data_IF_400720599745
#
_entry.id   IF_400720599745
#
_cell.length_a   1.000
_cell.length_b   1.000
_cell.length_c   1.000
_cell.angle_alpha   90.00
_cell.angle_beta   90.00
_cell.angle_gamma   90.00
#
_symmetry.space_group_name_H-M   'P 1'
#
loop_
_entity.id
_entity.type
_entity.pdbx_description
1 polymer ?
#
# COMPACT_ATOMS: atom_id res chain seq x y z
N UNK A 1 -3.21 2.78 31.50
CA UNK A 1 -1.71 1.75 31.32
C UNK A 1 -1.32 1.58 30.23
N UNK A 2 -0.28 2.30 29.89
CA UNK A 2 0.41 2.34 28.39
C UNK A 2 1.24 0.98 28.80
N UNK A 3 1.40 0.03 27.95
CA UNK A 3 2.28 -0.80 28.24
C UNK A 3 3.50 -0.44 26.84
N UNK A 4 4.13 -0.05 26.71
CA UNK A 4 5.58 0.07 25.89
C UNK A 4 6.10 -0.82 25.08
N UNK A 5 5.99 -0.87 23.80
CA UNK A 5 6.41 -1.73 22.63
C UNK A 5 7.58 -2.10 23.24
N UNK A 6 8.17 -4.07 23.59
CA UNK A 6 9.43 -4.06 24.08
C UNK A 6 9.96 -4.87 22.67
N UNK A 7 11.04 -4.22 22.45
CA UNK A 7 11.64 -4.34 21.28
C UNK A 7 12.49 -6.04 21.22
N UNK A 8 12.29 -6.68 22.47
CA UNK A 8 12.26 -8.14 22.67
C UNK A 8 11.84 -9.24 22.69
N UNK A 9 10.25 -9.05 22.33
CA UNK A 9 9.67 -10.39 22.10
C UNK A 9 9.83 -11.04 20.43
N UNK A 10 10.58 -12.14 20.66
CA UNK A 10 10.58 -12.89 19.49
C UNK A 10 9.04 -13.58 19.07
N UNK A 11 8.50 -12.53 17.83
CA UNK A 11 6.92 -12.83 17.57
C UNK A 11 7.14 -13.81 16.65
N UNK A 12 7.21 -15.04 17.00
CA UNK A 12 6.82 -16.69 16.66
C UNK A 12 5.79 -16.04 15.84
N UNK A 13 5.48 -15.70 14.40
CA UNK A 13 4.24 -16.16 13.56
C UNK A 13 3.91 -17.37 13.98
N UNK A 14 2.51 -17.70 14.08
CA UNK A 14 1.79 -18.74 13.96
C UNK A 14 2.03 -19.46 12.81
N UNK A 15 2.54 -19.19 11.93
CA UNK A 15 2.22 -19.79 10.39
C UNK A 15 3.22 -21.15 10.45
N UNK A 16 4.36 -21.31 11.26
CA UNK A 16 5.21 -22.24 11.16
C UNK A 16 4.92 -23.74 11.45
N UNK A 17 3.35 -24.05 10.86
CA UNK A 17 3.06 -25.49 10.64
C UNK A 17 3.62 -25.93 9.83
N UNK A 18 4.36 -25.45 8.57
CA UNK A 18 5.07 -26.35 7.29
C UNK A 18 6.20 -26.51 8.21
N UNK A 19 6.00 -28.55 8.45
CA UNK A 19 6.58 -29.47 8.56
C UNK A 19 7.93 -29.50 7.23
N UNK A 20 9.17 -29.30 7.74
CA UNK A 20 10.11 -29.98 6.80
C UNK A 20 10.11 -31.08 6.29
N UNK A 21 10.63 -31.09 4.43
CA UNK A 21 10.55 -32.67 3.96
C UNK A 21 12.06 -33.43 4.16
N UNK A 22 12.62 -32.85 5.24
CA UNK A 22 14.16 -33.60 5.51
C UNK A 22 14.20 -34.26 6.96
N UNK A 23 14.29 -35.70 6.85
CA UNK A 23 14.50 -36.15 8.37
C UNK A 23 16.41 -36.33 8.75
N UNK A 24 16.92 -35.61 8.30
CA UNK A 24 18.37 -35.64 8.37
C UNK A 24 18.95 -34.26 9.17
N UNK A 25 20.08 -34.66 9.74
CA UNK A 25 20.86 -33.21 10.32
C UNK A 25 21.21 -32.00 9.54
N UNK A 26 21.39 -31.04 9.81
CA UNK A 26 21.25 -29.61 8.82
C UNK A 26 22.57 -28.92 8.90
N UNK A 27 23.25 -28.80 8.30
CA UNK A 27 24.79 -28.05 8.39
C UNK A 27 24.86 -26.50 7.65
N UNK A 28 25.41 -25.45 8.75
CA UNK A 28 25.53 -24.18 8.60
C UNK A 28 26.54 -23.86 7.55
N UNK A 29 26.36 -23.16 6.52
CA UNK A 29 26.70 -22.63 5.74
C UNK A 29 27.03 -21.24 5.60
N UNK A 30 28.04 -20.46 5.63
CA UNK A 30 28.47 -19.28 6.09
C UNK A 30 27.92 -17.90 4.70
N UNK A 31 27.15 -17.36 5.09
CA UNK A 31 26.65 -16.07 4.16
C UNK A 31 27.59 -14.84 4.31
N UNK A 32 28.40 -14.64 3.08
CA UNK A 32 28.82 -13.66 2.76
C UNK A 32 27.43 -12.45 2.47
N UNK A 33 27.51 -11.49 3.31
CA UNK A 33 26.46 -10.56 3.26
C UNK A 33 27.36 -9.64 1.93
N UNK A 34 26.57 -9.83 0.82
CA UNK A 34 27.18 -8.37 0.05
C UNK A 34 26.65 -7.20 0.11
N UNK A 35 27.42 -6.45 0.03
CA UNK A 35 26.49 -4.94 0.08
C UNK A 35 26.60 -4.70 -1.07
N UNK A 36 25.01 -4.94 -1.07
CA UNK A 36 24.10 -4.61 -2.21
C UNK A 36 23.97 -2.60 -2.18
N UNK A 37 24.50 -2.37 -3.51
CA UNK A 37 25.33 -0.92 -3.63
C UNK A 37 23.65 -0.46 -4.69
N UNK A 38 22.77 -1.06 -4.77
CA UNK A 38 21.71 -0.90 -5.84
C UNK A 38 20.06 -0.55 -5.16
N UNK A 39 19.90 0.85 -5.23
CA UNK A 39 18.75 0.98 -4.49
C UNK A 39 17.46 -0.13 -5.31
N UNK A 40 16.71 -0.38 -3.76
CA UNK A 40 15.21 -0.53 -4.00
C UNK A 40 14.00 -0.20 -4.15
N UNK A 41 14.19 0.57 -5.14
CA UNK A 41 12.61 1.35 -4.73
C UNK A 41 11.24 0.81 -4.20
N UNK A 42 11.16 1.14 -3.48
CA UNK A 42 9.15 -0.02 -3.00
C UNK A 42 9.37 -1.23 -3.44
N UNK A 43 10.49 -2.05 -2.92
CA UNK A 43 10.80 -3.11 -2.90
C UNK A 43 9.89 -3.93 -4.34
N UNK A 44 10.26 -3.49 -5.22
CA UNK A 44 9.37 -4.72 -6.67
C UNK A 44 8.28 -3.90 -7.07
N UNK A 45 7.82 -2.75 -7.34
CA UNK A 45 6.30 -2.18 -7.90
C UNK A 45 7.24 -1.22 -8.95
N UNK A 46 8.48 -0.85 -8.72
CA UNK A 46 8.55 0.16 -9.80
C UNK A 46 10.39 0.30 -10.23
N UNK A 47 10.46 0.33 -11.74
CA UNK A 47 11.70 0.81 -12.11
C UNK A 47 12.37 2.33 -11.52
N UNK A 48 13.17 2.47 -11.41
CA UNK A 48 14.16 4.08 -11.09
C UNK A 48 13.18 4.86 -10.00
N UNK A 49 12.39 4.62 -9.12
CA UNK A 49 11.39 5.06 -7.88
C UNK A 49 10.11 5.77 -8.76
N UNK A 50 9.46 5.41 -10.27
CA UNK A 50 8.20 5.65 -10.45
C UNK A 50 6.96 4.35 -10.06
N UNK A 51 6.35 4.71 -9.33
CA UNK A 51 5.11 4.77 -8.90
C UNK A 51 3.87 5.42 -9.97
N UNK A 52 3.41 4.63 -11.17
CA UNK A 52 2.28 5.35 -11.76
C UNK A 52 0.99 5.06 -11.12
N UNK A 53 0.22 6.38 -11.03
CA UNK A 53 -0.74 6.79 -10.50
C UNK A 53 -1.85 6.94 -11.50
N UNK A 54 -2.97 5.65 -11.61
CA UNK A 54 -3.92 5.52 -12.89
C UNK A 54 -5.14 6.13 -12.43
N UNK A 55 -5.56 7.00 -12.90
CA UNK A 55 -7.07 7.85 -12.38
C UNK A 55 -8.04 7.14 -13.28
N UNK A 56 -9.15 6.44 -12.62
CA UNK A 56 -10.39 6.17 -13.55
C UNK A 56 -11.50 7.12 -12.88
N UNK A 57 -12.01 7.45 -13.56
CA UNK A 57 -13.48 8.68 -13.61
C UNK A 57 -14.71 7.87 -13.91
N UNK A 58 -15.43 7.68 -12.77
CA UNK A 58 -16.88 7.42 -12.83
C UNK A 58 -17.50 8.77 -13.32
N UNK A 59 -18.07 8.56 -14.43
CA UNK A 59 -18.83 9.80 -14.91
C UNK A 59 -20.04 9.70 -15.01
N UNK A 60 -20.96 10.47 -15.16
CA UNK A 60 -22.79 9.72 -14.86
C UNK A 60 -23.39 9.17 -13.94
N UNK A 61 -22.54 9.32 -12.94
CA UNK A 61 -23.10 8.07 -11.74
C UNK A 61 -25.15 8.32 -12.05
N UNK A 62 -25.74 8.77 -12.35
CA UNK A 62 -27.25 8.76 -11.71
C UNK A 62 -27.91 8.03 -13.25
N UNK A 63 -27.45 7.21 -14.03
CA UNK A 63 -28.11 6.99 -15.41
C UNK A 63 -27.37 5.49 -15.67
N UNK A 64 -27.16 4.74 -14.47
CA UNK A 64 -26.73 3.26 -14.39
C UNK A 64 -25.21 3.31 -14.85
N UNK A 65 -24.54 2.27 -15.08
CA UNK A 65 -23.37 1.68 -15.08
C UNK A 65 -23.03 0.53 -16.25
N UNK A 66 -22.96 1.36 -17.64
CA UNK A 66 -22.09 0.89 -18.94
C UNK A 66 -20.75 0.20 -18.87
N UNK A 67 -20.17 -0.06 -18.16
CA UNK A 67 -18.99 0.09 -17.12
C UNK A 67 -17.99 -1.19 -18.52
N UNK A 68 -16.95 -0.72 -18.93
CA UNK A 68 -16.41 -0.91 -19.87
C UNK A 68 -14.99 -0.74 -19.40
N UNK A 69 -13.83 -1.80 -19.46
CA UNK A 69 -12.45 -1.13 -18.34
C UNK A 69 -11.25 -1.08 -19.76
N UNK A 70 -12.32 -0.96 -21.13
CA UNK A 70 -11.17 -0.72 -22.27
C UNK A 70 -9.63 0.12 -22.06
N UNK A 71 -10.21 1.30 -21.20
CA UNK A 71 -9.05 2.26 -21.24
C UNK A 71 -8.07 2.28 -19.79
N UNK A 72 -8.91 1.57 -18.97
CA UNK A 72 -8.26 1.19 -17.90
C UNK A 72 -6.84 0.10 -18.51
N UNK A 73 -7.38 -0.87 -19.06
CA UNK A 73 -6.62 -1.90 -19.90
C UNK A 73 -5.20 -1.15 -20.76
N UNK A 74 -5.76 -0.82 -21.87
CA UNK A 74 -4.88 -0.01 -22.25
C UNK A 74 -3.74 0.99 -21.49
N UNK A 75 -4.19 1.73 -20.23
CA UNK A 75 -3.19 2.03 -19.84
C UNK A 75 -2.79 1.25 -19.42
N UNK A 76 -3.05 -0.24 -18.76
CA UNK A 76 -1.73 -1.02 -17.78
C UNK A 76 -0.35 -1.32 -19.45
N UNK A 77 -1.29 -1.95 -20.64
CA UNK A 77 -0.46 -1.96 -21.71
C UNK A 77 0.66 -1.12 -21.80
N UNK A 78 0.53 -0.10 -22.14
CA UNK A 78 1.05 1.22 -21.90
C UNK A 78 2.10 1.31 -20.89
N UNK A 79 1.93 0.52 -19.69
CA UNK A 79 3.05 0.40 -18.56
C UNK A 79 4.38 0.21 -18.90
N UNK A 80 5.55 0.33 -18.78
CA UNK A 80 6.69 0.77 -19.21
C UNK A 80 7.00 -0.74 -18.05
N UNK A 81 7.75 -2.07 -18.95
CA UNK A 81 8.23 -3.15 -18.36
C UNK A 81 8.97 -2.90 -17.07
N UNK A 82 8.47 -3.74 -16.03
CA UNK A 82 8.92 -3.64 -14.38
C UNK A 82 8.33 -2.29 -13.63
N UNK A 83 6.71 -1.53 -13.99
CA UNK A 83 5.98 -0.56 -13.63
C UNK A 83 4.94 -1.25 -12.93
N UNK A 84 4.36 -0.77 -11.63
CA UNK A 84 2.76 -1.42 -11.39
C UNK A 84 2.65 0.11 -11.04
N UNK A 85 1.06 -0.04 -10.96
CA UNK A 85 0.27 1.33 -11.12
C UNK A 85 -0.66 0.92 -9.41
N UNK A 86 -0.67 1.96 -9.09
CA UNK A 86 -2.15 2.33 -7.81
C UNK A 86 -3.03 2.98 -8.90
N UNK A 87 -4.68 2.27 -8.74
CA UNK A 87 -5.63 2.74 -9.60
C UNK A 87 -6.72 3.39 -8.50
N UNK A 88 -6.73 4.81 -8.72
CA UNK A 88 -7.58 5.62 -7.85
C UNK A 88 -8.84 6.19 -8.52
N UNK A 89 -9.91 5.86 -7.82
CA UNK A 89 -11.36 6.15 -8.32
C UNK A 89 -11.77 7.26 -8.11
N UNK A 90 -12.14 8.24 -8.73
CA UNK A 90 -12.99 9.84 -8.80
C UNK A 90 -14.16 9.35 -8.96
N UNK A 91 -15.31 9.76 -8.44
CA UNK A 91 -16.90 10.30 -9.00
C UNK A 91 -16.55 11.45 -9.30
N UNK A 92 -17.36 11.50 -10.71
CA UNK A 92 -17.13 13.15 -11.29
C UNK A 92 -18.71 13.39 -11.93
N UNK A 93 -19.15 15.22 -11.83
CA UNK A 93 -19.77 14.97 -12.76
C UNK A 93 -21.54 14.84 -11.45
N UNK A 94 -21.00 15.22 -10.54
CA UNK A 94 -22.31 15.53 -9.44
C UNK A 94 -23.39 16.83 -9.67
N UNK A 95 -24.65 16.00 -9.62
CA UNK A 95 -25.90 17.46 -9.76
C UNK A 95 -25.06 19.16 -9.75
N UNK A 96 -25.95 19.68 -10.24
CA UNK A 96 -25.59 20.79 -10.03
C UNK A 96 -25.83 21.90 -8.98
N UNK A 97 -26.88 21.06 -8.17
CA UNK A 97 -27.32 21.51 -7.10
C UNK A 97 -26.19 21.72 -5.46
N UNK A 98 -25.59 20.68 -6.08
CA UNK A 98 -24.08 20.16 -5.29
C UNK A 98 -23.03 20.85 -5.89
N UNK A 99 -22.84 21.56 -6.79
CA UNK A 99 -21.44 22.14 -7.67
C UNK A 99 -21.15 23.21 -5.98
N UNK A 100 -19.90 23.44 -6.13
CA UNK A 100 -18.55 24.07 -5.18
C UNK A 100 -18.36 25.14 -6.28
N UNK A 101 -17.61 26.40 -5.10
CA UNK A 101 -16.63 27.48 -6.11
C UNK A 101 -15.41 26.55 -6.81
N UNK A 102 -15.39 27.38 -7.46
CA UNK A 102 -14.32 27.06 -8.71
C UNK A 102 -12.81 26.74 -7.91
N UNK A 103 -12.68 26.23 -6.72
CA UNK A 103 -11.37 25.97 -6.20
C UNK A 103 -11.12 24.04 -6.25
N UNK A 104 -11.97 23.45 -6.64
CA UNK A 104 -12.05 21.98 -7.06
C UNK A 104 -10.66 22.01 -8.19
N UNK A 105 -9.45 21.94 -8.03
CA UNK A 105 -8.53 21.63 -9.26
C UNK A 105 -8.70 20.58 -9.89
N UNK A 106 -9.54 19.49 -10.00
CA UNK A 106 -10.12 18.16 -11.04
C UNK A 106 -11.09 18.46 -12.00
N UNK A 107 -10.65 18.50 -13.43
CA UNK A 107 -11.47 18.70 -14.45
C UNK A 107 -12.15 17.67 -14.13
N UNK A 108 -13.80 18.28 -14.24
CA UNK A 108 -14.96 17.37 -13.89
C UNK A 108 -15.45 17.19 -12.28
N UNK A 109 -14.51 17.35 -11.25
CA UNK A 109 -15.11 17.30 -9.87
C UNK A 109 -16.01 18.73 -9.75
N UNK A 110 -17.35 19.12 -10.12
CA UNK A 110 -17.36 20.75 -10.94
C UNK A 110 -18.64 21.22 -8.93
N UNK A 111 -18.34 19.57 -8.12
CA UNK A 111 -19.42 19.26 -7.16
C UNK A 111 -19.33 17.83 -6.93
N UNK A 112 -20.08 17.86 -5.62
CA UNK A 112 -20.39 16.00 -4.54
C UNK A 112 -21.08 15.78 -5.41
N UNK A 113 -21.18 14.31 -5.41
CA UNK A 113 -22.11 13.35 -6.05
C UNK A 113 -23.41 13.43 -4.80
N UNK A 114 -24.88 12.80 -5.19
CA UNK A 114 -25.86 12.97 -4.70
C UNK A 114 -26.19 11.44 -3.82
N UNK A 115 -25.78 11.50 -2.72
CA UNK A 115 -26.12 9.84 -2.42
C UNK A 115 -27.36 9.65 -1.19
N UNK A 116 -28.07 10.78 -1.56
CA UNK A 116 -29.59 10.56 -1.23
C UNK A 116 -30.47 9.84 -2.45
N UNK A 117 -29.71 9.98 -3.66
CA UNK A 117 -30.34 9.38 -5.33
C UNK A 117 -29.65 7.89 -4.90
N UNK A 118 -30.98 6.83 -5.16
CA UNK A 118 -31.05 5.86 -4.59
C UNK A 118 -29.85 4.63 -6.39
N UNK A 119 -30.15 5.82 -7.16
CA UNK A 119 -29.41 5.32 -8.72
C UNK A 119 -27.63 5.62 -8.23
N UNK A 120 -26.95 6.52 -7.39
CA UNK A 120 -26.05 6.45 -6.86
C UNK A 120 -25.51 5.57 -6.42
N UNK A 121 -26.41 4.98 -5.08
CA UNK A 121 -25.66 3.66 -4.42
C UNK A 121 -25.81 2.52 -4.81
N UNK A 122 -26.49 2.23 -6.20
CA UNK A 122 -26.68 1.35 -6.64
C UNK A 122 -25.47 1.33 -8.32
N UNK A 123 -25.37 2.17 -8.71
CA UNK A 123 -24.21 2.67 -9.40
C UNK A 123 -22.77 2.27 -8.39
N UNK A 124 -22.97 2.94 -7.45
CA UNK A 124 -21.30 2.96 -7.18
C UNK A 124 -21.12 1.49 -6.45
N UNK A 125 -22.14 0.86 -6.26
CA UNK A 125 -21.93 -0.65 -5.47
C UNK A 125 -21.41 -1.78 -7.14
N UNK A 126 -22.16 -2.14 -7.78
CA UNK A 126 -21.95 -2.28 -9.37
C UNK A 126 -20.42 -2.25 -9.78
N UNK A 127 -20.69 -0.96 -9.96
CA UNK A 127 -18.95 -0.28 -9.85
C UNK A 127 -18.08 -0.81 -8.68
N UNK A 128 -17.71 -0.57 -7.49
CA UNK A 128 -17.38 -1.27 -6.83
C UNK A 128 -17.10 -2.41 -7.06
N UNK A 129 -17.87 -3.54 -7.06
CA UNK A 129 -17.81 -4.96 -7.87
C UNK A 129 -17.08 -5.07 -8.75
N UNK A 130 -17.48 -4.63 -9.98
CA UNK A 130 -16.90 -4.96 -10.94
C UNK A 130 -15.52 -4.51 -11.26
N UNK A 131 -14.62 -3.41 -10.91
CA UNK A 131 -13.74 -3.30 -10.83
C UNK A 131 -12.92 -3.65 -9.67
N UNK A 132 -13.47 -4.19 -9.01
CA UNK A 132 -12.82 -4.86 -8.08
C UNK A 132 -12.27 -6.37 -8.28
N UNK A 133 -13.01 -6.92 -9.27
CA UNK A 133 -12.81 -8.22 -9.76
C UNK A 133 -12.43 -7.68 -11.12
N UNK A 134 -12.25 -6.87 -11.57
CA UNK A 134 -11.36 -6.82 -13.02
C UNK A 134 -9.54 -6.20 -12.70
N UNK A 135 -9.43 -5.97 -11.23
CA UNK A 135 -8.29 -5.56 -10.28
C UNK A 135 -7.79 -6.91 -10.08
N UNK A 136 -8.40 -7.67 -9.79
CA UNK A 136 -8.33 -8.94 -8.06
C UNK A 136 -6.96 -9.51 -9.08
N UNK A 137 -7.02 -10.19 -10.44
CA UNK A 137 -5.95 -11.04 -11.38
C UNK A 137 -5.09 -10.10 -11.35
N UNK A 138 -5.50 -8.44 -12.10
CA UNK A 138 -4.32 -7.99 -12.55
C UNK A 138 -2.93 -7.71 -11.83
N UNK A 139 -2.11 -8.27 -12.14
CA UNK A 139 -0.43 -8.23 -11.36
C UNK A 139 0.41 -6.87 -11.35
N UNK A 140 -0.31 -5.89 -12.70
CA UNK A 140 0.20 -4.64 -12.84
C UNK A 140 -0.35 -3.84 -11.95
N UNK A 141 -1.55 -4.21 -11.08
CA UNK A 141 -2.11 -3.18 -9.86
C UNK A 141 -1.79 -3.40 -8.58
N UNK A 142 -1.32 -2.47 -7.91
CA UNK A 142 -0.43 -3.05 -6.47
C UNK A 142 -1.47 -2.58 -5.60
N UNK A 143 -2.33 -1.69 -5.70
CA UNK A 143 -3.38 -1.16 -4.93
C UNK A 143 -4.03 -0.36 -5.68
N UNK A 144 -5.66 -0.68 -5.17
CA UNK A 144 -6.88 -0.10 -5.60
C UNK A 144 -7.09 0.98 -4.35
N UNK A 145 -7.20 2.23 -4.49
CA UNK A 145 -7.45 3.32 -3.99
C UNK A 145 -8.94 3.88 -4.23
N UNK A 146 -9.20 3.55 -2.91
CA UNK A 146 -11.29 4.78 -3.06
C UNK A 146 -11.48 5.71 -2.20
N UNK A 147 -12.23 6.59 -2.70
CA UNK A 147 -12.72 7.81 -1.71
C UNK A 147 -14.08 7.99 -2.33
N UNK A 148 -14.35 8.77 -1.63
CA UNK A 148 -16.38 9.23 -2.17
C UNK A 148 -16.06 11.01 -2.19
N UNK A 149 -15.02 11.81 -2.31
CA UNK A 149 -14.99 13.13 -2.26
C UNK A 149 -14.21 13.51 -2.73
N UNK A 150 -13.77 14.99 -2.79
CA UNK A 150 -12.65 15.48 -3.96
C UNK A 150 -11.55 14.63 -3.70
N UNK A 151 -10.67 14.72 -4.84
CA UNK A 151 -9.82 14.04 -4.96
C UNK A 151 -9.40 12.65 -4.82
N UNK A 152 -10.89 11.68 -4.94
CA UNK A 152 -10.59 10.31 -4.29
C UNK A 152 -10.48 10.14 -2.99
N UNK A 153 -11.01 11.32 -1.97
CA UNK A 153 -11.01 11.05 -0.93
C UNK A 153 -12.12 10.95 0.50
N UNK A 154 -11.89 10.87 1.50
CA UNK A 154 -12.61 10.64 2.16
C UNK A 154 -12.87 11.96 2.91
N UNK A 155 -12.97 12.97 2.34
CA UNK A 155 -13.52 14.49 2.84
C UNK A 155 -13.87 15.22 1.69
N UNK A 156 -14.55 16.48 2.07
CA UNK A 156 -15.46 17.58 1.35
C UNK A 156 -14.28 18.95 2.00
N UNK A 157 -14.28 19.82 1.04
CA UNK A 157 -13.56 20.82 0.83
C UNK A 157 -14.51 21.72 0.64
N UNK A 158 -14.83 23.09 1.63
CA UNK A 158 -15.44 24.79 0.89
C UNK A 158 -16.79 24.00 1.20
N UNK A 159 -16.95 23.28 1.70
CA UNK A 159 -18.71 22.95 2.01
C UNK A 159 -18.96 21.57 3.45
N UNK A 160 -19.91 22.21 3.78
CA UNK A 160 -20.81 21.10 5.17
C UNK A 160 -20.82 19.65 4.19
N UNK A 161 -19.84 18.63 5.01
CA UNK A 161 -20.53 17.29 5.22
C UNK A 161 -21.93 17.06 5.64
N UNK A 162 -22.68 16.37 4.79
CA UNK A 162 -24.00 15.81 5.12
C UNK A 162 -24.06 14.46 4.71
N UNK A 163 -23.86 13.39 5.79
CA UNK A 163 -24.11 12.19 5.10
C UNK A 163 -25.60 11.58 4.63
N UNK A 164 -25.23 10.88 3.72
CA UNK A 164 -26.83 10.40 2.81
C UNK A 164 -27.28 11.67 2.31
N UNK A 165 -26.65 12.87 1.78
CA UNK A 165 -27.25 13.98 0.96
C UNK A 165 -25.64 13.97 -0.24
N UNK A 166 -24.66 14.90 0.27
CA UNK A 166 -23.33 15.05 -0.47
C UNK A 166 -22.25 14.29 -0.38
N UNK A 167 -22.42 13.01 1.02
CA UNK A 167 -21.41 12.30 1.58
C UNK A 167 -22.50 11.41 1.75
N UNK A 168 -21.62 9.81 1.22
CA UNK A 168 -22.32 8.81 2.02
C UNK A 168 -22.63 9.09 3.28
N UNK A 169 -23.31 8.19 3.67
CA UNK A 169 -23.87 7.55 4.97
C UNK A 169 -22.27 6.55 5.44
N UNK A 170 -22.36 6.28 6.89
CA UNK A 170 -21.71 5.24 7.47
C UNK A 170 -22.01 3.80 6.75
N UNK A 171 -23.47 3.77 7.03
CA UNK A 171 -24.33 2.44 6.65
C UNK A 171 -24.03 2.04 5.09
N UNK A 172 -24.19 3.50 4.35
CA UNK A 172 -23.94 2.76 2.96
C UNK A 172 -22.07 2.42 2.29
N UNK A 173 -21.10 3.52 3.36
CA UNK A 173 -19.86 2.93 3.25
C UNK A 173 -19.31 1.54 3.81
N UNK A 174 -20.38 1.47 4.69
CA UNK A 174 -19.55 -0.31 5.30
C UNK A 174 -20.23 -1.28 4.13
N UNK A 175 -21.33 -0.95 3.32
CA UNK A 175 -21.44 -1.58 2.25
C UNK A 175 -20.90 -1.88 0.94
N UNK A 176 -20.65 -0.64 0.64
CA UNK A 176 -19.51 -0.61 -0.57
C UNK A 176 -18.05 -1.35 0.05
N UNK A 177 -17.95 -1.31 0.94
CA UNK A 177 -16.15 -1.79 1.45
C UNK A 177 -16.51 -3.41 1.78
N UNK A 178 -18.06 -3.62 2.51
CA UNK A 178 -18.55 -4.96 2.24
C UNK A 178 -18.30 -5.91 0.80
N UNK A 179 -18.86 -4.93 -0.40
CA UNK A 179 -18.27 -5.78 -1.78
C UNK A 179 -17.05 -5.89 -1.70
N UNK A 180 -16.17 -4.55 -2.08
CA UNK A 180 -15.32 -4.77 -2.06
C UNK A 180 -13.87 -5.69 -1.48
N UNK A 181 -14.23 -6.19 -0.09
CA UNK A 181 -13.60 -7.32 0.50
C UNK A 181 -14.04 -8.84 0.31
N UNK A 182 -15.36 -8.85 -0.58
CA UNK A 182 -15.78 -9.54 -0.92
C UNK A 182 -15.42 -9.93 -2.17
N UNK A 183 -14.64 -9.13 -2.77
CA UNK A 183 -14.30 -9.54 -4.44
C UNK A 183 -13.11 -9.32 -4.46
N UNK A 184 -12.14 -8.75 -3.18
CA UNK A 184 -10.77 -8.40 -3.54
C UNK A 184 -9.67 -9.24 -3.65
N UNK A 185 -10.18 -10.58 -3.55
CA UNK A 185 -8.73 -11.73 -3.80
C UNK A 185 -7.73 -11.22 -2.93
N UNK A 186 -6.50 -11.67 -3.48
CA UNK A 186 -5.32 -10.88 -2.91
C UNK A 186 -4.82 -9.30 -2.99
N UNK A 187 -5.85 -8.73 -4.04
CA UNK A 187 -5.78 -7.11 -4.09
C UNK A 187 -5.69 -6.30 -2.33
N UNK A 188 -4.82 -5.37 -2.91
CA UNK A 188 -4.68 -4.62 -1.83
C UNK A 188 -5.53 -3.26 -2.17
N UNK A 189 -6.16 -2.93 -0.90
CA UNK A 189 -7.38 -1.68 -1.00
C UNK A 189 -6.55 -0.47 0.02
N UNK A 190 -6.71 0.70 -0.32
CA UNK A 190 -6.53 1.82 0.55
C UNK A 190 -7.39 2.90 0.39
N UNK A 191 -7.65 3.74 1.25
CA UNK A 191 -8.84 4.82 1.55
C UNK A 191 -7.60 5.66 1.72
N UNK A 192 -7.99 7.09 1.26
CA UNK A 192 -7.33 8.30 1.08
C UNK A 192 -8.35 9.07 2.59
N UNK A 193 -7.70 9.45 3.65
CA UNK A 193 -7.98 10.09 4.46
C UNK A 193 -7.25 11.31 4.98
N UNK A 194 -7.66 12.39 4.52
CA UNK A 194 -7.41 13.53 4.65
C UNK A 194 -7.48 14.26 5.81
N UNK A 195 -7.43 15.77 5.70
CA UNK A 195 -7.69 16.85 6.95
C UNK A 195 -8.95 17.30 6.30
N UNK A 196 -10.03 17.95 7.15
CA UNK A 196 -10.87 18.49 6.65
C UNK A 196 -12.25 17.98 7.64
N UNK A 197 -12.96 19.14 8.40
CA UNK A 197 -14.12 18.90 9.32
C UNK A 197 -13.95 17.91 10.32
N UNK A 198 -14.51 18.31 11.65
CA UNK A 198 -14.64 17.59 12.93
C UNK A 198 -15.36 16.65 13.02
N UNK A 199 -16.16 16.87 11.61
CA UNK A 199 -17.51 16.08 11.05
C UNK A 199 -17.76 14.62 10.59
N UNK A 200 -16.55 13.75 10.70
CA UNK A 200 -16.27 12.75 10.30
C UNK A 200 -17.29 11.29 11.03
N UNK A 201 -18.35 10.76 10.76
CA UNK A 201 -18.70 9.53 10.68
C UNK A 201 -18.09 8.14 9.60
N UNK A 202 -16.45 7.78 10.21
CA UNK A 202 -16.33 6.45 9.54
C UNK A 202 -16.71 5.92 10.69
N UNK A 203 -17.37 4.95 10.23
CA UNK A 203 -18.29 3.79 11.01
C UNK A 203 -16.94 3.27 11.82
N UNK A 204 -17.61 2.40 13.11
CA UNK A 204 -16.51 1.76 13.90
C UNK A 204 -16.23 0.70 13.42
N UNK A 205 -17.12 -0.24 12.35
CA UNK A 205 -16.78 -1.01 11.48
C UNK A 205 -15.87 -1.26 10.58
N UNK A 206 -15.50 -0.12 9.69
CA UNK A 206 -14.42 0.62 9.47
C UNK A 206 -13.10 1.17 10.05
N UNK A 207 -13.43 1.80 11.31
CA UNK A 207 -12.42 1.72 12.22
C UNK A 207 -11.27 0.77 12.64
N UNK A 208 -12.40 -0.41 13.04
CA UNK A 208 -11.75 -1.94 13.22
C UNK A 208 -11.20 -2.66 12.14
N UNK A 209 -11.59 -2.37 11.04
CA UNK A 209 -11.61 -3.45 10.09
C UNK A 209 -9.69 -3.16 9.75
N UNK A 210 -9.25 -4.45 10.33
CA UNK A 210 -7.54 -4.11 10.29
C UNK A 210 -7.43 -4.77 8.55
N UNK A 211 -8.17 -4.88 7.58
CA UNK A 211 -7.96 -5.63 6.50
C UNK A 211 -7.88 -4.32 5.33
N UNK A 212 -8.20 -3.28 5.58
CA UNK A 212 -8.49 -2.11 4.65
C UNK A 212 -7.13 -1.20 4.71
N UNK A 213 -6.36 -0.63 3.70
CA UNK A 213 -5.03 0.37 4.20
C UNK A 213 -5.68 1.71 4.28
N UNK A 214 -4.43 2.52 4.82
CA UNK A 214 -5.29 3.82 4.47
C UNK A 214 -4.11 4.60 4.03
N UNK A 215 -4.36 5.34 2.96
CA UNK A 215 -3.21 6.54 2.70
C UNK A 215 -3.85 8.07 3.32
N UNK A 216 -2.47 8.46 3.90
CA UNK A 216 -2.58 9.61 4.46
C UNK A 216 -2.58 10.79 3.52
N UNK A 217 -3.24 11.76 2.89
CA UNK A 217 -3.32 12.82 2.46
C UNK A 217 -2.36 14.06 2.91
N UNK A 218 -2.16 14.02 4.32
CA UNK A 218 -0.95 15.15 4.55
C UNK A 218 -0.04 14.48 5.85
N UNK A 219 0.49 13.26 5.06
CA UNK A 219 1.50 12.45 6.14
C UNK A 219 2.92 13.16 6.53
N UNK A 220 3.07 14.50 5.86
CA UNK A 220 4.36 15.43 6.63
C UNK A 220 3.72 16.71 6.87
N UNK A 221 2.66 17.29 7.03
CA UNK A 221 2.07 18.09 7.98
C UNK A 221 2.29 17.93 9.02
N UNK A 222 3.82 18.59 9.53
CA UNK A 222 4.29 18.44 10.74
C UNK A 222 3.97 19.78 12.31
N UNK A 223 3.31 20.08 11.73
CA UNK A 223 3.20 21.62 12.93
C UNK A 223 1.58 22.19 12.45
N UNK A 224 1.12 22.98 13.38
CA UNK A 224 0.39 23.17 13.37
C UNK A 224 -1.23 22.84 14.65
N UNK A 225 -2.48 22.93 14.16
CA UNK A 225 -3.67 22.29 14.70
C UNK A 225 -4.00 20.83 13.81
N UNK A 226 -3.27 20.79 12.34
CA UNK A 226 -3.34 20.02 11.77
C UNK A 226 -2.59 18.53 11.78
N UNK A 227 -1.49 18.62 12.41
CA UNK A 227 -0.59 17.59 12.90
C UNK A 227 -1.30 16.87 14.04
N UNK A 228 -2.05 17.75 15.20
CA UNK A 228 -2.35 17.08 15.64
C UNK A 228 -3.55 16.44 15.47
N UNK A 229 -4.53 16.55 14.38
CA UNK A 229 -5.68 16.18 13.92
C UNK A 229 -5.35 14.85 12.91
N UNK A 230 -4.63 14.90 12.07
CA UNK A 230 -3.90 13.72 12.06
C UNK A 230 -3.51 12.59 12.44
N UNK A 231 -3.11 12.94 13.35
CA UNK A 231 -2.33 12.05 14.53
C UNK A 231 -4.02 11.16 15.34
N UNK A 232 -4.89 12.01 15.66
CA UNK A 232 -6.23 11.29 15.93
C UNK A 232 -6.72 11.11 15.16
N UNK A 233 -6.46 10.87 14.04
CA UNK A 233 -7.31 10.14 12.61
C UNK A 233 -6.33 8.73 12.74
N UNK A 234 -5.25 8.90 12.72
CA UNK A 234 -4.55 7.51 12.53
C UNK A 234 -4.83 6.80 13.77
N UNK A 235 -4.66 7.24 15.19
CA UNK A 235 -5.12 6.08 16.14
C UNK A 235 -6.59 6.07 16.37
N UNK A 236 -7.48 6.97 16.08
CA UNK A 236 -9.24 6.90 15.51
C UNK A 236 -9.13 5.43 14.36
N UNK A 237 -8.09 5.45 13.29
CA UNK A 237 -8.71 3.63 12.49
C UNK A 237 -7.90 2.34 12.67
N UNK A 238 -7.13 2.76 14.40
CA UNK A 238 -6.37 1.54 14.74
C UNK A 238 -5.08 1.30 13.70
N UNK A 239 -4.31 2.26 13.39
CA UNK A 239 -2.92 1.87 11.86
C UNK A 239 -2.46 0.79 12.29
N UNK A 240 -2.47 0.93 13.45
CA UNK A 240 -0.46 -0.40 14.32
C UNK A 240 -1.69 -1.84 14.27
N UNK A 241 -2.75 -1.89 14.17
CA UNK A 241 -3.23 -3.10 14.01
C UNK A 241 -3.35 -3.49 12.60
N UNK A 242 -3.57 -2.56 11.61
CA UNK A 242 -3.53 -2.68 10.16
C UNK A 242 -2.21 -3.29 9.48
N UNK A 243 -0.99 -3.99 10.38
CA UNK A 243 -0.19 -4.68 9.98
C UNK A 243 0.11 -4.86 8.42
N UNK A 244 -0.99 -6.02 8.17
CA UNK A 244 -0.92 -6.42 6.94
C UNK A 244 -1.25 -5.64 5.67
N UNK A 245 -1.74 -4.24 6.02
CA UNK A 245 -2.25 -4.02 4.79
C UNK A 245 -1.14 -2.60 4.00
N UNK A 246 -1.38 -2.25 2.56
CA UNK A 246 -0.44 -1.33 2.16
C UNK A 246 -1.08 0.02 2.90
N UNK A 247 0.43 0.84 3.25
CA UNK A 247 0.52 2.30 3.68
C UNK A 247 0.84 2.99 2.89
N UNK A 248 0.58 4.17 2.80
CA UNK A 248 0.74 5.26 1.83
C UNK A 248 0.17 6.43 2.47
N UNK A 249 0.95 7.52 1.86
CA UNK A 249 0.56 9.16 2.14
C UNK A 249 1.06 9.88 1.13
N UNK A 250 0.95 11.08 1.41
CA UNK A 250 1.19 12.72 0.48
C UNK A 250 2.38 13.15 1.06
N UNK A 251 3.09 13.65 0.63
CA UNK A 251 4.65 14.16 0.91
C UNK A 251 3.65 15.97 0.52
N UNK A 252 3.27 16.40 2.06
CA UNK A 252 2.96 17.81 1.71
C UNK A 252 3.89 18.26 2.78
N UNK A 253 4.68 19.20 2.31
CA UNK A 253 6.22 20.02 3.61
C UNK A 253 5.53 21.75 3.09
N UNK A 254 4.42 22.23 4.09
CA UNK A 254 4.09 23.45 4.25
C UNK A 254 5.20 24.37 4.67
N UNK A 255 6.65 23.79 5.31
CA UNK A 255 7.73 24.71 5.84
C UNK A 255 8.88 24.44 5.72
N UNK A 256 9.38 23.94 4.65
CA UNK A 256 11.13 23.17 5.10
C UNK A 256 11.36 23.08 3.28
N UNK A 257 13.20 22.64 3.73
CA UNK A 257 13.21 21.85 2.41
C UNK A 257 13.39 20.12 3.13
N UNK A 258 13.59 19.70 1.81
CA UNK A 258 13.56 18.04 2.31
C UNK A 258 14.79 17.93 3.45
N UNK A 259 15.92 17.91 2.86
CA UNK A 259 17.09 18.35 3.89
C UNK A 259 16.62 18.45 5.42
N UNK A 260 15.84 19.46 5.92
CA UNK A 260 15.91 19.63 6.96
C UNK A 260 14.66 18.85 7.99
N UNK A 261 13.75 17.99 6.71
CA UNK A 261 12.95 16.99 7.24
C UNK A 261 13.29 15.35 7.21
N UNK A 262 14.41 15.27 6.41
CA UNK A 262 15.05 13.76 6.10
C UNK A 262 14.63 12.97 7.60
N UNK A 263 15.62 13.08 8.77
CA UNK A 263 15.54 12.50 9.56
C UNK A 263 14.12 12.20 10.11
N UNK A 264 13.16 13.31 10.28
CA UNK A 264 11.68 13.02 10.67
C UNK A 264 10.65 12.42 10.05
N UNK A 265 11.48 12.94 8.63
CA UNK A 265 10.41 11.56 7.89
C UNK A 265 10.60 10.44 7.77
N UNK A 266 11.90 10.05 7.82
CA UNK A 266 12.11 8.37 7.88
C UNK A 266 11.59 7.92 9.01
N UNK A 267 11.65 8.56 10.77
CA UNK A 267 11.23 8.14 11.66
C UNK A 267 9.83 8.24 11.55
N UNK A 268 9.07 8.93 10.76
CA UNK A 268 7.82 8.72 10.47
C UNK A 268 7.02 7.53 9.60
N UNK A 269 7.95 7.50 8.33
CA UNK A 269 7.66 6.47 7.55
C UNK A 269 8.02 4.81 8.58
N UNK A 270 9.25 5.12 9.04
CA UNK A 270 9.28 3.82 9.70
C UNK A 270 7.85 3.66 10.37
N UNK A 271 7.64 4.91 11.68
CA UNK A 271 6.43 4.62 12.72
C UNK A 271 5.26 3.80 12.20
N UNK A 272 5.05 4.58 10.79
CA UNK A 272 3.90 4.65 10.39
C UNK A 272 3.84 3.13 9.01
N UNK A 273 4.85 2.54 9.18
CA UNK A 273 4.89 1.08 8.21
C UNK A 273 4.81 1.64 6.81
N UNK A 274 5.44 2.89 6.32
CA UNK A 274 4.90 2.96 4.70
C UNK A 274 5.59 1.90 3.63
N UNK A 275 4.31 1.93 2.35
CA UNK A 275 5.29 1.40 1.31
C UNK A 275 5.36 2.34 0.41
N UNK A 276 4.99 3.49 0.35
CA UNK A 276 4.66 4.30 -0.75
C UNK A 276 3.95 6.20 -0.34
N UNK A 277 4.97 7.05 -0.99
CA UNK A 277 4.73 8.28 -0.73
C UNK A 277 4.42 8.74 -2.23
N UNK A 278 3.40 9.73 -2.41
CA UNK A 278 2.88 10.65 -3.17
C UNK A 278 3.19 11.95 -2.99
N UNK A 279 4.18 12.63 -4.11
CA UNK A 279 4.33 13.76 -3.87
C UNK A 279 3.15 15.11 -4.18
N UNK A 280 2.56 15.73 -2.99
CA UNK A 280 1.83 16.72 -3.33
C UNK A 280 2.19 18.42 -2.89
N UNK A 281 1.74 19.08 -3.94
CA UNK A 281 2.51 20.61 -3.69
C UNK A 281 3.75 20.63 -3.39
N UNK A 282 4.95 19.58 -3.65
CA UNK A 282 6.15 19.60 -3.10
C UNK A 282 7.33 19.53 -4.33
N UNK A 283 6.50 19.82 -5.86
CA UNK A 283 7.24 19.66 -7.00
C UNK A 283 8.61 20.34 -7.09
N UNK A 284 8.59 21.79 -6.30
CA UNK A 284 10.14 22.20 -6.46
C UNK A 284 10.72 21.81 -5.55
N UNK A 285 10.59 21.09 -4.49
CA UNK A 285 11.54 20.50 -3.33
C UNK A 285 12.14 19.10 -3.76
N UNK A 286 11.05 18.44 -4.63
CA UNK A 286 11.32 17.28 -5.16
C UNK A 286 12.18 17.10 -6.15
N UNK A 287 12.19 18.26 -7.13
CA UNK A 287 13.04 18.40 -8.62
C UNK A 287 14.51 18.95 -8.13
N UNK A 288 14.72 19.51 -7.13
CA UNK A 288 15.72 19.76 -6.41
C UNK A 288 16.51 19.12 -5.74
N UNK A 289 16.32 17.75 -5.81
CA UNK A 289 17.09 16.78 -4.08
C UNK A 289 16.68 14.88 -5.40
N UNK A 290 17.18 14.78 -6.44
CA UNK A 290 16.72 13.76 -7.02
C UNK A 290 17.47 12.44 -5.75
N UNK A 291 18.79 12.50 -5.72
CA UNK A 291 19.31 11.52 -4.66
C UNK A 291 18.54 11.40 -3.37
N UNK A 292 18.03 12.83 -2.55
CA UNK A 292 17.28 12.08 -1.27
C UNK A 292 16.10 11.85 -1.74
N UNK A 293 15.10 11.62 -2.36
CA UNK A 293 14.24 11.00 -2.74
C UNK A 293 14.79 9.60 -3.34
N UNK A 294 15.72 9.23 -3.92
CA UNK A 294 16.40 7.92 -3.88
C UNK A 294 15.86 7.29 -2.31
N UNK A 295 16.87 7.98 -1.94
CA UNK A 295 17.05 7.70 -0.67
C UNK A 295 16.34 7.52 0.17
N UNK A 296 15.14 8.56 0.32
CA UNK A 296 13.78 7.75 0.74
C UNK A 296 13.06 6.69 0.43
N UNK A 297 12.20 6.95 -0.90
CA UNK A 297 12.59 5.34 -1.27
C UNK A 297 12.97 4.09 -1.30
N UNK A 298 14.43 4.07 -0.61
CA UNK A 298 15.26 3.02 -0.45
C UNK A 298 15.02 2.67 0.97
N UNK A 299 14.19 3.67 1.57
CA UNK A 299 13.96 3.74 3.10
C UNK A 299 12.51 3.15 3.52
N UNK A 300 11.90 2.92 2.84
CA UNK A 300 10.46 2.67 2.57
C UNK A 300 10.01 1.27 2.16
N UNK A 301 9.29 0.53 2.77
CA UNK A 301 8.51 -1.06 2.15
C UNK A 301 9.85 -1.67 3.19
N UNK A 302 9.28 -2.83 2.35
CA UNK A 302 10.25 -4.30 3.50
C UNK A 302 11.37 -3.97 2.53
N UNK A 303 12.45 -4.81 3.05
CA UNK A 303 13.84 -5.18 3.02
C UNK A 303 14.31 -6.81 3.14
N UNK A 304 14.42 -7.48 2.52
CA UNK A 304 14.74 -9.16 3.15
C UNK A 304 16.22 -9.05 2.91
N UNK A 305 16.72 -10.05 3.81
CA UNK A 305 17.92 -10.21 4.32
C UNK A 305 18.11 -12.10 4.34
N UNK A 306 19.22 -12.95 3.86
CA UNK A 306 19.70 -13.65 3.87
C UNK A 306 20.05 -14.09 5.60
N UNK A 307 19.93 -14.22 6.38
CA UNK A 307 20.14 -14.07 7.78
C UNK A 307 21.14 -15.80 8.46
N UNK A 308 20.60 -16.57 7.02
CA UNK A 308 21.73 -18.19 7.60
C UNK A 308 21.23 -19.21 6.34
N UNK A 309 21.88 -20.03 6.22
CA UNK A 309 21.45 -20.78 5.10
C UNK A 309 22.45 -22.16 5.75
N UNK A 310 21.44 -23.08 5.97
CA UNK A 310 21.97 -24.28 6.55
C UNK A 310 21.61 -25.35 5.14
N UNK A 311 22.37 -26.73 4.94
CA UNK A 311 21.90 -27.46 4.07
C UNK A 311 21.64 -29.03 4.78
N UNK A 312 21.08 -29.93 4.62
CA UNK A 312 21.08 -31.31 4.94
C UNK A 312 21.63 -32.51 4.33
N UNK A 313 22.01 -33.55 4.73
CA UNK A 313 22.55 -34.53 4.80
C UNK A 313 22.22 -34.96 3.10
N UNK A 314 20.65 -34.79 2.50
CA UNK A 314 19.81 -35.23 1.34
C UNK A 314 19.95 -34.20 0.37
N UNK A 315 20.28 -32.83 0.50
CA UNK A 315 20.87 -31.53 -0.27
C UNK A 315 19.16 -30.90 -0.58
N UNK A 316 18.76 -30.63 0.71
CA UNK A 316 17.79 -29.79 0.94
C UNK A 316 18.50 -28.62 1.99
N UNK A 317 18.23 -27.20 1.05
CA UNK A 317 18.50 -26.05 1.64
C UNK A 317 17.26 -25.42 2.64
N UNK A 318 17.66 -24.61 3.79
CA UNK A 318 17.07 -23.59 4.54
C UNK A 318 17.48 -22.59 4.86
N UNK A 319 16.77 -21.66 4.30
CA UNK A 319 17.67 -20.33 4.80
C UNK A 319 16.46 -19.50 5.61
N UNK A 320 17.39 -18.97 6.47
CA UNK A 320 15.94 -17.82 6.97
C UNK A 320 16.30 -16.19 6.52
N UNK A 321 15.21 -16.40 6.11
CA UNK A 321 15.17 -15.16 5.78
C UNK A 321 14.54 -13.68 6.87
N UNK A 322 15.32 -12.73 7.20
CA UNK A 322 14.64 -11.98 7.42
C UNK A 322 13.78 -10.67 7.00
N UNK A 323 13.19 -9.89 6.93
CA UNK A 323 12.58 -8.54 7.22
C UNK A 323 13.05 -7.79 7.56
N UNK A 324 14.53 -6.95 7.01
CA UNK A 324 15.25 -5.87 8.08
C UNK A 324 14.42 -4.36 7.43
N UNK A 325 13.56 -4.17 6.39
CA UNK A 325 12.33 -3.10 6.17
C UNK A 325 11.74 -2.53 7.39
N UNK A 326 11.13 -1.46 6.51
CA UNK A 326 10.02 -1.00 7.75
C UNK A 326 8.32 -0.76 7.47
N UNK A 327 8.36 -1.73 6.28
CA UNK A 327 6.75 -2.54 6.63
C UNK A 327 6.60 -3.86 5.66
N UNK A 328 5.49 -4.99 6.08
CA UNK A 328 5.78 -6.49 5.92
C UNK A 328 5.58 -6.51 4.01
N UNK A 329 5.69 -7.37 3.52
CA UNK A 329 5.52 -7.96 2.36
C UNK A 329 4.05 -7.94 2.59
N UNK A 330 3.03 -7.92 0.95
CA UNK A 330 2.00 -8.12 1.47
C UNK A 330 1.52 -9.27 0.12
N UNK A 331 1.94 -9.33 -0.92
CA UNK A 331 1.40 -10.42 -1.86
C UNK A 331 3.04 -11.30 -1.79
N UNK A 332 2.04 -12.46 -2.54
CA UNK A 332 3.22 -13.27 -2.62
C UNK A 332 4.47 -13.43 -3.07
N UNK A 333 5.72 -13.85 -2.48
CA UNK A 333 6.99 -13.48 -2.25
C UNK A 333 7.96 -14.20 -2.42
N UNK A 334 8.45 -15.65 -3.02
CA UNK A 334 8.81 -16.79 -3.09
C UNK A 334 10.52 -16.48 -3.31
N UNK A 335 11.56 -17.12 -2.37
CA UNK A 335 12.61 -17.17 -2.81
C UNK A 335 13.33 -17.80 -3.94
N UNK A 336 14.02 -17.75 -4.52
CA UNK A 336 14.40 -18.29 -6.42
C UNK A 336 15.80 -18.39 -5.54
N UNK A 337 16.06 -19.58 -6.85
CA UNK A 337 17.79 -19.51 -6.93
C UNK A 337 17.84 -20.48 -8.19
N UNK A 338 18.38 -19.54 -9.47
CA UNK A 338 18.36 -20.33 -10.78
C UNK A 338 16.75 -20.48 -11.05
N UNK A 339 16.45 -22.22 -10.77
CA UNK A 339 15.41 -22.97 -11.62
C UNK A 339 14.46 -23.41 -9.97
N UNK A 340 15.07 -23.06 -8.66
CA UNK A 340 14.52 -23.82 -7.75
C UNK A 340 13.54 -22.75 -6.85
N UNK A 341 12.57 -22.67 -7.16
CA UNK A 341 11.51 -21.95 -5.86
C UNK A 341 11.49 -22.64 -4.25
N UNK A 342 12.35 -21.67 -3.43
CA UNK A 342 11.71 -21.75 -2.04
C UNK A 342 10.36 -21.80 -1.69
N UNK A 343 9.83 -22.80 -0.51
CA UNK A 343 8.52 -22.41 0.07
C UNK A 343 8.80 -22.57 1.11
N UNK A 344 8.12 -21.96 2.30
CA UNK A 344 6.86 -21.37 2.15
C UNK A 344 7.03 -19.63 1.61
N UNK A 345 6.42 -18.93 0.52
CA UNK A 345 6.16 -17.94 0.80
C UNK A 345 6.45 -16.40 1.34
N UNK A 346 7.52 -15.69 1.42
CA UNK A 346 7.55 -14.56 2.19
C UNK A 346 6.56 -14.01 2.59
N UNK A 347 5.40 -13.79 1.97
CA UNK A 347 3.97 -13.47 2.13
C UNK A 347 3.34 -12.53 3.44
N UNK A 348 3.14 -11.12 3.66
CA UNK A 348 3.01 -11.28 5.06
C UNK A 348 4.35 -11.47 6.45
N UNK A 349 5.27 -11.34 5.46
CA UNK A 349 6.88 -11.13 6.34
C UNK A 349 6.65 -9.70 7.34
N UNK A 350 6.42 -9.73 8.42
CA UNK A 350 6.32 -8.30 8.98
C UNK A 350 8.29 -7.83 9.15
N UNK A 351 8.48 -6.40 9.64
CA UNK A 351 10.04 -5.90 9.77
C UNK A 351 10.11 -6.87 11.23
N UNK A 352 11.02 -6.94 10.85
CA UNK A 352 11.93 -7.64 12.23
C UNK A 352 12.10 -8.97 12.42
N UNK A 353 10.88 -9.72 11.67
CA UNK A 353 10.62 -11.28 11.82
C UNK A 353 11.27 -11.61 10.37
N UNK A 354 11.57 -13.19 10.94
CA UNK A 354 12.28 -13.91 9.89
C UNK A 354 11.43 -15.56 9.64
N UNK A 355 11.45 -15.65 8.67
CA UNK A 355 11.12 -16.83 8.24
C UNK A 355 11.74 -17.85 7.60
N UNK A 356 12.10 -19.45 7.97
CA UNK A 356 12.67 -20.36 7.04
C UNK A 356 12.03 -20.73 6.03
N UNK A 357 12.57 -20.72 4.76
CA UNK A 357 12.18 -21.27 3.59
C UNK A 357 13.33 -22.39 2.35
N UNK A 358 12.46 -23.30 2.02
CA UNK A 358 13.34 -24.62 1.84
C UNK A 358 12.95 -24.95 0.71
N UNK A 359 14.15 -25.51 -0.05
CA UNK A 359 14.49 -25.60 -1.45
C UNK A 359 15.47 -26.09 -1.38
N UNK A 360 15.48 -27.29 -2.62
CA UNK A 360 16.48 -28.22 -3.03
C UNK A 360 17.90 -28.09 -4.15
N UNK A 361 18.90 -27.27 -3.71
CA UNK A 361 19.74 -26.98 -3.89
C UNK A 361 20.81 -27.72 -3.47
N UNK A 362 22.19 -27.33 -4.53
CA UNK A 362 23.76 -27.19 -3.99
C UNK A 362 24.24 -26.28 -4.20
N UNK A 363 24.08 -25.61 -2.72
CA UNK A 363 24.54 -24.29 -2.29
C UNK A 363 26.60 -24.48 -2.42
N UNK A 364 26.82 -23.26 -3.22
CA UNK A 364 28.04 -23.31 -2.85
C UNK A 364 28.90 -21.83 -2.27
N UNK A 365 29.88 -22.07 -2.18
CA UNK A 365 30.57 -21.25 -1.31
C UNK A 365 29.94 -19.24 -2.27
N UNK A 366 29.69 -18.53 -1.77
CA UNK A 366 28.78 -17.26 -2.91
C UNK A 366 27.25 -17.25 -3.48
N UNK A 367 26.76 -18.20 -2.61
CA UNK A 367 25.12 -17.76 -3.73
C UNK A 367 24.64 -16.30 -2.96
N UNK A 368 24.12 -16.19 -4.37
CA UNK A 368 22.95 -15.06 -4.08
C UNK A 368 21.68 -15.83 -4.38
N UNK A 369 20.48 -15.08 -3.49
CA UNK A 369 19.24 -15.25 -3.42
C UNK A 369 18.47 -14.22 -3.63
N UNK A 370 17.59 -14.16 -5.05
CA UNK A 370 16.46 -13.20 -5.36
C UNK A 370 15.34 -13.57 -4.48
N UNK A 371 14.07 -12.99 -4.76
CA UNK A 371 12.42 -13.13 -4.30
C UNK A 371 11.99 -12.94 -5.20
N UNK A 372 10.81 -12.93 -5.75
CA UNK A 372 9.79 -13.30 -7.09
C UNK A 372 8.86 -13.45 -6.42
N UNK A 373 7.81 -12.49 -7.55
CA UNK A 373 5.85 -13.09 -7.12
C UNK A 373 5.07 -12.47 -8.28
N UNK A 374 4.33 -13.17 -8.62
CA UNK A 374 3.45 -12.68 -9.44
C UNK A 374 3.25 -10.94 -9.69
N UNK A 375 3.20 -10.26 -8.70
CA UNK A 375 2.71 -8.78 -8.32
C UNK A 375 3.99 -8.23 -8.21
N UNK A 376 5.42 -9.03 -8.20
CA UNK A 376 6.60 -7.94 -7.98
C UNK A 376 6.96 -8.36 -8.93
N UNK A 377 7.28 -6.70 -9.79
CA UNK A 377 8.06 -7.40 -11.01
C UNK A 377 9.42 -7.02 -10.87
N UNK A 378 10.11 -8.12 -11.31
CA UNK A 378 11.61 -8.23 -11.30
C UNK A 378 12.09 -9.03 -9.95
N UNK A 379 12.97 -9.80 -9.76
CA UNK A 379 13.64 -10.18 -8.93
C UNK A 379 14.13 -9.10 -7.89
N UNK A 380 13.57 -9.75 -6.51
CA UNK A 380 13.85 -8.61 -5.13
C UNK A 380 15.26 -9.12 -4.61
N UNK A 381 16.35 -8.98 -4.97
CA UNK A 381 17.91 -9.31 -4.31
C UNK A 381 17.67 -9.45 -2.93
N UNK A 382 18.02 -10.41 -2.23
CA UNK A 382 18.26 -10.24 -0.74
C UNK A 382 19.41 -10.12 -0.04
N UNK A 383 19.70 -9.45 0.97
CA UNK A 383 21.22 -8.71 1.58
C UNK A 383 21.72 -9.98 1.59
#
# INVERSE_FOLDING_TARGET
MHVPYSDNDPIVDDLDDFVPPSSGSWNSVAVQNRTVTEIMPMCGLVKGGKLLNIRLYANNCYNGTDVTFEKLDKDFESLEPGVSAIVRLYFVDGPDRNKTPSWATTEGEKGTNDWSDPNMMKMASELFEKLTVHLRDETRCCLLQLGFGFWSEFHLSGITMRPGENFPTAEQIDTLYGIVKAHRGPLQIAVSVGVGDDERELSDSFRSDTTIGIFYDSFMKTRGSESAYELKLYNGCHYDERVYTMKGGEFSNGEGTLDSIMDTTKQLMKKRAMHYVMPNGTSDIMSSSSSKIQELSAYMGYRLKVASVDTSGDGYTRLSVTNVGIAPTLYDLNVVHENVTFEPSLAQLKPGASRYVYGKITVGDNASFEAEGPRYLGGVKLL
#
